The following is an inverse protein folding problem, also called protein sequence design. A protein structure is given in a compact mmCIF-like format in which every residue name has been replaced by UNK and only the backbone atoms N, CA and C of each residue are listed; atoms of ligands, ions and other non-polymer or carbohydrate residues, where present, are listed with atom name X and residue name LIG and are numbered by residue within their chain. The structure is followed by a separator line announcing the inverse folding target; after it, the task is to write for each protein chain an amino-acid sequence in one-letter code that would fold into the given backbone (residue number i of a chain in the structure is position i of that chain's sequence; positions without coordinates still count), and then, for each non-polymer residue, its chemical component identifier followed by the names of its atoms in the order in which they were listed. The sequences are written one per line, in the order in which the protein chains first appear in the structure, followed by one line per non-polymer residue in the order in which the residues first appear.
data_IF_410380416355
#
_entry.id   IF_410380416355
#
_cell.length_a   1.000
_cell.length_b   1.000
_cell.length_c   1.000
_cell.angle_alpha   90.00
_cell.angle_beta   90.00
_cell.angle_gamma   90.00
#
_symmetry.space_group_name_H-M   'P 1'
#
loop_
_entity.id
_entity.type
_entity.pdbx_description
1 polymer ?
#
# COMPACT_ATOMS: atom_id res chain seq x y z
N UNK A 1 4.02 -10.33 -16.88
CA UNK A 1 5.24 -10.71 -15.95
C UNK A 1 6.18 -9.76 -15.95
N UNK A 2 6.55 -8.55 -15.21
CA UNK A 2 7.68 -7.68 -15.38
C UNK A 2 8.62 -8.01 -15.27
N UNK A 3 9.85 -7.90 -15.71
CA UNK A 3 11.17 -8.47 -15.26
C UNK A 3 12.45 -8.64 -15.94
N UNK A 4 12.68 -6.96 -16.02
CA UNK A 4 13.62 -5.81 -15.38
C UNK A 4 13.36 -4.23 -16.34
N UNK A 5 13.73 -3.70 -15.18
CA UNK A 5 13.93 -2.00 -15.84
C UNK A 5 15.28 -1.66 -14.77
N UNK A 6 16.11 -0.95 -15.36
CA UNK A 6 17.27 -0.81 -15.14
C UNK A 6 17.33 0.45 -13.33
N UNK A 7 18.55 -0.33 -12.83
CA UNK A 7 18.94 -0.17 -11.72
C UNK A 7 19.11 1.23 -10.96
N UNK A 8 18.53 1.83 -10.17
CA UNK A 8 18.91 2.43 -8.88
C UNK A 8 19.84 1.68 -8.44
N UNK A 9 20.88 2.05 -7.92
CA UNK A 9 21.78 0.16 -7.01
C UNK A 9 20.63 0.62 -5.64
N UNK A 10 20.64 -0.26 -5.53
CA UNK A 10 20.16 -0.61 -3.98
C UNK A 10 20.89 -0.11 -2.93
N UNK A 11 22.45 0.08 -3.13
CA UNK A 11 23.23 0.66 -2.78
C UNK A 11 24.15 2.14 -3.03
N UNK A 12 22.76 3.18 -3.25
CA UNK A 12 23.14 4.16 -4.15
C UNK A 12 23.89 5.32 -2.88
N UNK A 13 23.72 5.10 -1.71
CA UNK A 13 24.48 6.02 -0.90
C UNK A 13 25.93 5.12 -0.23
N UNK A 14 25.91 3.70 -0.27
CA UNK A 14 27.09 2.74 -0.17
C UNK A 14 28.57 3.10 -0.68
N UNK A 15 29.48 3.62 -0.01
CA UNK A 15 30.64 3.52 -0.09
C UNK A 15 31.38 2.70 -1.00
N UNK A 16 31.90 3.17 -2.61
CA UNK A 16 32.18 2.31 -3.18
C UNK A 16 33.63 1.29 -3.16
N UNK A 17 33.50 0.10 -2.88
CA UNK A 17 34.69 -0.46 -2.27
C UNK A 17 35.79 -0.57 -3.20
N UNK A 18 35.55 -0.36 -4.63
CA UNK A 18 36.87 -0.46 -5.62
C UNK A 18 36.67 0.48 -6.48
N UNK A 19 36.35 2.16 -6.37
CA UNK A 19 37.25 3.06 -7.00
C UNK A 19 36.45 4.00 -6.43
N UNK A 20 37.25 5.55 -7.27
CA UNK A 20 37.30 6.87 -6.67
C UNK A 20 36.05 7.71 -7.07
N UNK A 21 35.23 7.99 -5.53
CA UNK A 21 34.22 8.53 -5.39
C UNK A 21 34.02 7.62 -4.31
N UNK A 22 32.88 8.72 -3.50
CA UNK A 22 32.56 8.32 -2.33
C UNK A 22 31.20 7.77 -1.70
N UNK A 23 30.63 7.41 -2.86
CA UNK A 23 29.26 6.75 -3.50
C UNK A 23 28.88 5.86 -4.33
N UNK A 24 28.37 4.86 -4.66
CA UNK A 24 27.80 4.43 -5.58
C UNK A 24 27.37 4.97 -6.38
N UNK A 25 26.32 5.84 -6.09
CA UNK A 25 25.60 7.48 -6.59
C UNK A 25 26.90 7.95 -7.46
N UNK A 26 28.27 8.20 -7.17
CA UNK A 26 28.76 8.85 -7.83
C UNK A 26 29.56 8.19 -8.61
N UNK A 27 29.76 6.77 -8.66
CA UNK A 27 30.16 5.74 -9.55
C UNK A 27 29.20 5.48 -10.41
N UNK A 28 28.04 6.01 -10.76
CA UNK A 28 27.27 5.65 -11.72
C UNK A 28 26.81 7.04 -12.41
N UNK A 29 26.86 8.18 -11.67
CA UNK A 29 26.40 9.46 -12.51
C UNK A 29 28.24 9.57 -13.40
N UNK A 30 28.90 9.14 -12.88
CA UNK A 30 30.29 9.55 -13.72
C UNK A 30 30.00 8.26 -15.04
N UNK A 31 29.03 7.58 -15.05
CA UNK A 31 28.90 6.37 -16.13
C UNK A 31 27.94 6.96 -17.26
N UNK A 32 26.96 7.61 -16.48
CA UNK A 32 25.72 7.98 -17.26
C UNK A 32 25.91 9.32 -17.48
N UNK A 33 26.63 10.57 -17.06
CA UNK A 33 27.21 11.80 -17.19
C UNK A 33 28.97 11.56 -17.31
N UNK A 34 29.38 11.52 -17.78
CA UNK A 34 31.00 11.85 -17.87
C UNK A 34 31.31 13.11 -17.86
N UNK A 35 30.57 14.46 -17.90
CA UNK A 35 31.08 15.35 -17.90
C UNK A 35 30.63 15.66 -16.16
N UNK A 36 29.82 14.80 -15.72
CA UNK A 36 29.67 14.73 -14.15
C UNK A 36 30.90 15.29 -12.95
N UNK A 37 31.26 16.47 -12.71
CA UNK A 37 31.98 16.77 -11.40
C UNK A 37 31.36 16.62 -10.01
N UNK A 38 31.79 15.75 -8.94
CA UNK A 38 31.54 15.33 -7.61
C UNK A 38 31.94 16.43 -6.59
N UNK A 39 32.77 17.22 -6.79
CA UNK A 39 33.48 18.32 -6.09
C UNK A 39 32.57 19.35 -6.44
N UNK A 40 31.72 19.84 -7.54
CA UNK A 40 30.53 20.74 -7.44
C UNK A 40 29.52 20.63 -7.28
N UNK A 41 28.79 20.83 -6.17
CA UNK A 41 27.20 20.55 -5.50
C UNK A 41 26.25 21.05 -6.35
N UNK A 42 26.81 21.97 -7.30
CA UNK A 42 26.02 23.11 -8.50
C UNK A 42 26.30 22.50 -9.65
N UNK A 43 26.77 21.75 -9.85
CA UNK A 43 27.24 20.93 -11.46
C UNK A 43 25.78 19.98 -11.59
N UNK A 44 25.15 20.29 -13.12
CA UNK A 44 24.24 19.31 -13.42
C UNK A 44 24.71 18.31 -14.37
N UNK A 45 24.28 17.45 -13.90
CA UNK A 45 25.02 15.73 -14.53
C UNK A 45 23.89 15.72 -16.45
N UNK A 46 24.95 15.72 -17.07
CA UNK A 46 24.41 15.51 -18.59
C UNK A 46 23.86 14.03 -19.21
N UNK A 47 22.88 13.44 -18.27
CA UNK A 47 22.39 12.12 -18.66
C UNK A 47 22.34 12.04 -19.88
N UNK A 48 22.23 12.82 -20.74
CA UNK A 48 22.16 12.42 -22.38
C UNK A 48 23.60 11.89 -23.41
N UNK A 49 24.83 11.74 -21.93
CA UNK A 49 25.89 11.14 -22.32
C UNK A 49 26.23 9.70 -22.37
N UNK A 50 25.06 9.20 -22.26
CA UNK A 50 25.38 7.62 -21.24
C UNK A 50 25.45 6.73 -22.36
N UNK A 51 26.57 5.35 -22.48
CA UNK A 51 26.89 4.62 -22.65
C UNK A 51 25.96 4.07 -23.40
N UNK A 52 25.05 3.81 -23.82
CA UNK A 52 23.73 3.21 -24.20
C UNK A 52 23.27 3.23 -25.28
N UNK A 53 23.54 4.39 -25.61
CA UNK A 53 23.20 5.37 -26.91
C UNK A 53 24.66 4.98 -28.09
N UNK A 54 24.16 4.46 -29.14
CA UNK A 54 25.30 4.19 -30.26
C UNK A 54 26.19 5.49 -30.12
N UNK A 55 27.03 5.46 -29.73
CA UNK A 55 28.51 6.95 -29.52
C UNK A 55 28.45 7.78 -30.85
N UNK A 56 27.75 7.64 -31.42
CA UNK A 56 27.39 8.48 -32.69
C UNK A 56 26.46 9.47 -32.54
N UNK A 57 26.13 10.55 -32.42
CA UNK A 57 25.14 11.40 -33.58
C UNK A 57 24.95 10.91 -34.70
N UNK A 58 24.24 10.25 -35.56
CA UNK A 58 23.62 10.55 -36.75
C UNK A 58 23.58 11.87 -36.99
N UNK A 59 24.57 11.99 -38.13
CA UNK A 59 24.90 13.37 -38.84
C UNK A 59 24.09 13.66 -38.67
N UNK A 60 23.93 15.37 -38.28
CA UNK A 60 22.64 15.89 -38.50
C UNK A 60 22.40 16.60 -39.77
N UNK A 61 21.46 15.72 -40.89
CA UNK A 61 21.40 15.67 -41.66
C UNK A 61 19.76 14.98 -42.13
N UNK A 62 18.82 15.60 -41.75
CA UNK A 62 17.82 15.10 -41.63
C UNK A 62 17.12 15.89 -40.53
N UNK A 63 15.53 15.35 -40.98
CA UNK A 63 14.33 16.07 -39.56
C UNK A 63 14.48 14.75 -38.47
N UNK A 64 14.96 13.83 -38.60
CA UNK A 64 14.84 12.67 -37.23
C UNK A 64 16.16 13.00 -36.21
N UNK A 65 16.13 13.46 -35.16
CA UNK A 65 16.97 13.77 -34.15
C UNK A 65 17.08 13.29 -33.66
N UNK A 66 17.10 11.96 -33.60
CA UNK A 66 17.20 11.11 -32.60
C UNK A 66 18.42 10.14 -32.38
N UNK A 67 18.65 9.98 -31.27
CA UNK A 67 19.91 9.50 -30.37
C UNK A 67 19.35 7.80 -30.43
N UNK A 68 19.75 6.58 -31.48
CA UNK A 68 19.83 5.69 -31.75
C UNK A 68 20.42 4.59 -30.49
N UNK A 69 19.69 3.50 -29.77
CA UNK A 69 19.91 2.79 -29.01
C UNK A 69 20.83 1.38 -29.37
N UNK A 70 22.16 1.26 -28.74
CA UNK A 70 23.14 0.06 -29.10
C UNK A 70 22.15 -1.36 -29.47
N UNK A 71 22.40 -1.94 -30.34
CA UNK A 71 21.84 -3.32 -30.38
C UNK A 71 21.05 -3.48 -29.88
N UNK A 72 22.04 -4.35 -28.60
CA UNK A 72 21.48 -4.90 -27.45
C UNK A 72 20.37 -4.23 -26.65
N UNK A 73 19.67 -2.64 -27.16
CA UNK A 73 18.71 -2.37 -26.23
C UNK A 73 17.31 -2.03 -26.80
N UNK A 74 17.90 -1.96 -28.44
CA UNK A 74 16.83 -1.96 -28.86
C UNK A 74 15.27 -2.20 -28.60
N UNK A 75 15.60 -3.67 -28.14
CA UNK A 75 13.98 -4.25 -27.41
C UNK A 75 13.39 -4.20 -26.34
N UNK A 76 14.68 -3.35 -25.44
CA UNK A 76 14.85 -3.44 -23.79
C UNK A 76 15.29 -1.86 -23.92
N UNK A 77 14.40 -0.81 -24.08
CA UNK A 77 15.08 0.58 -24.25
C UNK A 77 15.02 1.21 -22.36
N UNK A 78 16.18 1.47 -22.20
CA UNK A 78 16.52 2.00 -21.01
C UNK A 78 15.46 3.16 -20.56
N UNK A 79 14.73 3.18 -19.48
CA UNK A 79 13.79 4.14 -18.91
C UNK A 79 14.81 4.69 -18.10
N UNK A 80 15.04 6.07 -18.21
CA UNK A 80 15.73 6.70 -17.42
C UNK A 80 15.18 7.97 -17.12
N UNK A 81 14.86 7.80 -15.43
CA UNK A 81 14.23 9.21 -15.18
C UNK A 81 15.24 10.45 -15.30
N UNK A 82 14.43 11.75 -15.91
CA UNK A 82 14.99 13.20 -16.44
C UNK A 82 14.34 13.84 -16.29
N UNK A 83 14.67 15.06 -15.61
CA UNK A 83 13.82 16.36 -15.89
C UNK A 83 13.50 16.83 -14.57
N UNK A 84 12.76 17.52 -14.05
CA UNK A 84 12.15 18.04 -13.40
C UNK A 84 11.07 17.13 -12.28
N UNK A 85 10.88 16.97 -10.87
CA UNK A 85 10.09 16.25 -9.88
C UNK A 85 8.68 16.95 -9.80
N UNK A 86 7.30 16.91 -10.58
CA UNK A 86 6.51 17.64 -10.71
C UNK A 86 5.12 16.33 -9.76
N UNK A 87 5.57 16.32 -8.33
CA UNK A 87 4.96 15.53 -7.11
C UNK A 87 3.73 16.33 -6.95
N UNK A 88 3.32 17.87 -7.16
CA UNK A 88 2.18 17.99 -6.85
C UNK A 88 1.32 17.86 -7.87
N UNK A 89 2.01 18.05 -9.18
CA UNK A 89 0.63 17.77 -10.49
C UNK A 89 0.50 16.34 -10.61
N UNK A 90 1.82 15.10 -10.24
CA UNK A 90 1.27 13.85 -9.81
C UNK A 90 -0.06 13.78 -8.74
N UNK A 91 0.16 14.31 -8.34
CA UNK A 91 -0.76 14.26 -7.01
C UNK A 91 -2.04 14.79 -7.35
N UNK A 92 -2.01 15.78 -8.48
CA UNK A 92 -3.77 16.12 -8.82
C UNK A 92 -3.68 15.86 -9.82
N UNK A 93 -3.23 14.90 -11.02
CA UNK A 93 -3.73 14.18 -11.78
C UNK A 93 -4.51 12.77 -11.07
N UNK A 94 -3.65 12.76 -10.08
CA UNK A 94 -4.25 11.35 -9.29
C UNK A 94 -5.88 11.25 -8.48
N UNK A 95 -5.88 12.72 -7.96
CA UNK A 95 -6.70 13.60 -7.73
C UNK A 95 -7.82 13.22 -8.39
N UNK A 96 -7.69 13.84 -9.75
CA UNK A 96 -8.28 14.15 -11.42
C UNK A 96 -9.07 12.59 -11.45
N UNK A 97 -7.57 11.58 -11.60
CA UNK A 97 -8.26 10.51 -11.70
C UNK A 97 -9.22 9.60 -10.92
N UNK A 98 -9.13 10.02 -9.44
CA UNK A 98 -10.27 9.29 -8.02
C UNK A 98 -12.00 10.01 -8.41
N UNK A 99 -11.35 11.10 -8.80
CA UNK A 99 -12.96 11.44 -8.62
C UNK A 99 -13.38 11.23 -9.68
N UNK A 100 -12.97 10.47 -11.39
CA UNK A 100 -13.51 10.30 -12.11
C UNK A 100 -13.89 8.59 -12.11
N UNK A 101 -13.39 8.33 -11.42
CA UNK A 101 -13.13 6.56 -10.72
C UNK A 101 -13.99 6.49 -10.33
N UNK A 102 -14.40 7.50 -9.18
CA UNK A 102 -15.30 7.39 -8.04
C UNK A 102 -16.98 7.38 -8.57
N UNK A 103 -17.08 8.40 -9.33
CA UNK A 103 -17.97 7.94 -9.98
C UNK A 103 -18.82 7.14 -10.73
N UNK A 104 -18.03 6.17 -11.31
CA UNK A 104 -17.93 5.29 -12.17
C UNK A 104 -18.62 4.09 -11.27
N UNK A 105 -17.42 3.99 -10.36
CA UNK A 105 -17.55 3.09 -9.19
C UNK A 105 -18.49 3.00 -8.32
N UNK A 106 -19.05 4.24 -7.52
CA UNK A 106 -19.87 4.49 -6.57
C UNK A 106 -21.67 4.75 -7.22
N UNK A 107 -21.74 3.28 -8.29
CA UNK A 107 -23.37 3.18 -9.52
C UNK A 107 -23.25 1.92 -8.90
N UNK A 108 -25.10 1.81 -8.99
CA UNK A 108 -25.48 0.22 -8.35
C UNK A 108 -24.89 -0.98 -9.62
N UNK A 109 -24.17 -0.10 -10.96
CA UNK A 109 -23.54 -1.43 -11.92
C UNK A 109 -22.24 -1.45 -11.60
N UNK A 110 -21.58 -0.74 -10.47
CA UNK A 110 -20.45 -0.16 -10.49
C UNK A 110 -19.69 -1.26 -9.92
N UNK A 111 -18.64 -0.74 -8.62
CA UNK A 111 -18.34 -1.42 -7.73
C UNK A 111 -18.88 -2.06 -6.31
N UNK A 112 -19.44 -3.13 -6.54
CA UNK A 112 -20.54 -3.61 -5.76
C UNK A 112 -19.89 -3.69 -4.16
N UNK A 113 -18.18 -3.81 -3.76
CA UNK A 113 -17.53 -3.24 -2.77
C UNK A 113 -16.70 -1.57 -2.34
N UNK A 114 -17.36 -0.86 -3.45
CA UNK A 114 -16.97 0.40 -3.61
C UNK A 114 -17.03 0.59 -1.92
N UNK A 115 -18.11 0.72 -1.16
CA UNK A 115 -18.16 1.57 0.24
C UNK A 115 -17.41 0.52 1.08
N UNK A 116 -16.74 -0.47 0.71
CA UNK A 116 -15.76 -1.10 1.79
C UNK A 116 -14.22 -1.33 1.27
N UNK A 117 -13.89 -0.25 -0.17
CA UNK A 117 -12.68 -0.24 -0.18
C UNK A 117 -11.99 1.05 -0.08
N UNK A 118 -10.66 0.67 0.84
CA UNK A 118 -9.87 2.10 1.38
C UNK A 118 -8.68 1.72 -0.35
N UNK A 119 -8.92 3.33 0.03
CA UNK A 119 -7.73 4.10 -1.48
C UNK A 119 -7.06 4.66 -1.14
N UNK A 120 -5.52 4.31 -1.62
CA UNK A 120 -4.24 5.04 -0.54
C UNK A 120 -3.45 5.08 -1.70
N UNK A 121 -2.95 6.71 -1.84
CA UNK A 121 -1.66 6.79 -2.51
C UNK A 121 -0.14 6.33 -2.06
N UNK A 122 0.56 5.95 -2.48
CA UNK A 122 1.78 5.61 -2.15
C UNK A 122 2.64 6.29 -3.32
N UNK A 123 3.88 7.40 -2.83
CA UNK A 123 4.69 8.29 -3.04
C UNK A 123 6.11 7.58 -3.11
N UNK A 124 6.79 7.16 -3.89
CA UNK A 124 8.39 7.19 -4.03
C UNK A 124 8.52 7.90 -4.92
N UNK A 125 9.97 8.34 -4.04
CA UNK A 125 9.98 9.92 -4.59
C UNK A 125 11.31 9.75 -4.30
N UNK A 126 12.46 10.39 -4.76
CA UNK A 126 13.75 10.51 -4.06
C UNK A 126 13.97 12.22 -4.14
N UNK A 127 13.60 13.21 -4.35
CA UNK A 127 13.67 14.69 -4.20
C UNK A 127 12.40 15.40 -3.38
N UNK A 128 12.83 16.76 -3.50
CA UNK A 128 11.84 17.58 -3.44
C UNK A 128 10.72 18.20 -4.29
N UNK A 129 9.86 18.59 -4.64
CA UNK A 129 9.12 19.04 -5.26
C UNK A 129 9.73 20.30 -5.99
N UNK A 130 10.20 20.00 -7.77
CA UNK A 130 10.93 21.28 -8.02
C UNK A 130 10.26 21.97 -9.16
N UNK A 131 9.05 21.86 -9.83
CA UNK A 131 8.17 22.46 -10.49
C UNK A 131 7.45 23.38 -10.47
N UNK A 132 7.42 23.83 -8.82
CA UNK A 132 6.51 24.67 -8.03
C UNK A 132 4.84 24.36 -7.80
N UNK A 133 4.53 22.84 -7.73
CA UNK A 133 3.60 22.04 -6.99
C UNK A 133 3.33 22.28 -6.12
N UNK A 134 2.17 22.60 -5.19
CA UNK A 134 1.91 22.10 -4.10
C UNK A 134 1.33 21.00 -3.34
N UNK A 135 2.32 19.53 -3.35
CA UNK A 135 2.11 18.45 -2.98
C UNK A 135 1.29 18.30 -1.24
N UNK A 136 1.80 19.30 -0.55
CA UNK A 136 1.07 19.44 0.97
C UNK A 136 -0.61 19.59 1.05
N UNK A 137 -0.73 20.83 -0.26
CA UNK A 137 -1.90 21.44 -0.43
C UNK A 137 -2.44 19.98 -1.22
N UNK A 138 -2.26 19.37 -1.70
CA UNK A 138 -2.98 17.85 -3.10
C UNK A 138 -3.25 16.91 -1.68
N UNK A 139 -2.11 16.63 -0.78
CA UNK A 139 -2.17 15.26 0.51
C UNK A 139 -3.64 16.03 1.51
N UNK A 140 -3.46 17.01 1.73
CA UNK A 140 -5.14 17.74 2.55
C UNK A 140 -5.90 17.18 1.83
N UNK A 141 -5.96 16.96 0.64
CA UNK A 141 -7.11 17.24 0.10
C UNK A 141 -7.72 15.92 -0.71
N UNK A 142 -6.79 15.30 -0.70
CA UNK A 142 -6.63 13.58 -0.57
C UNK A 142 -7.38 12.79 0.85
N UNK A 143 -6.47 13.45 1.62
CA UNK A 143 -6.79 13.05 3.03
C UNK A 143 -8.33 13.63 3.77
N UNK A 144 -8.60 14.93 3.60
CA UNK A 144 -9.47 15.59 4.18
C UNK A 144 -10.87 15.62 3.32
N UNK A 145 -10.55 15.60 1.83
CA UNK A 145 -11.62 15.36 1.05
C UNK A 145 -12.21 14.07 0.45
N UNK A 146 -11.43 13.47 0.56
CA UNK A 146 -11.25 11.76 -0.02
C UNK A 146 -11.43 10.68 0.66
N UNK A 147 -10.91 10.67 1.79
CA UNK A 147 -10.05 10.00 2.73
C UNK A 147 -9.15 8.70 2.22
N UNK A 148 -8.49 9.21 1.49
CA UNK A 148 -7.39 8.73 0.62
C UNK A 148 -6.10 9.10 1.44
N UNK A 149 -5.20 8.02 2.18
CA UNK A 149 -4.07 8.36 3.04
C UNK A 149 -2.64 8.40 2.13
N UNK A 150 -2.38 9.19 2.33
CA UNK A 150 -0.84 9.54 1.60
C UNK A 150 0.52 8.86 2.10
N UNK A 151 0.90 7.50 1.55
CA UNK A 151 1.75 7.20 2.16
C UNK A 151 3.01 7.62 1.97
N UNK A 152 4.47 8.40 2.18
CA UNK A 152 5.52 8.63 1.56
C UNK A 152 7.06 7.49 1.56
N UNK A 153 7.59 7.40 0.64
CA UNK A 153 8.88 6.61 0.80
C UNK A 153 10.05 7.64 -0.13
N UNK A 154 10.42 7.82 0.45
CA UNK A 154 11.65 8.88 0.15
C UNK A 154 13.12 8.09 -0.07
N UNK A 155 13.10 7.49 -1.16
CA UNK A 155 14.34 6.79 -1.48
C UNK A 155 15.86 7.40 -1.92
N UNK A 156 16.74 6.86 -1.35
CA UNK A 156 18.09 7.99 -1.78
C UNK A 156 18.48 8.83 -1.30
N UNK A 157 17.61 9.53 -0.34
CA UNK A 157 17.44 10.55 0.38
C UNK A 157 18.05 10.95 1.80
N UNK A 158 18.52 12.05 2.30
CA UNK A 158 18.55 11.71 4.16
C UNK A 158 17.45 11.97 4.23
N UNK A 159 17.46 11.60 5.88
CA UNK A 159 16.48 12.25 6.60
C UNK A 159 16.24 13.62 6.70
N UNK A 160 15.94 14.79 6.33
CA UNK A 160 16.27 16.20 6.73
C UNK A 160 14.85 16.73 6.88
N UNK A 161 14.76 16.84 8.65
CA UNK A 161 13.76 17.84 9.39
C UNK A 161 13.23 19.13 8.29
N UNK A 162 11.91 19.29 8.00
CA UNK A 162 11.30 19.93 7.09
C UNK A 162 11.27 20.11 5.78
N UNK A 163 11.69 18.70 5.18
CA UNK A 163 11.58 18.95 3.79
C UNK A 163 10.14 18.36 2.87
N UNK A 164 9.37 18.53 1.60
CA UNK A 164 8.03 18.57 2.09
C UNK A 164 7.67 17.17 1.78
N UNK A 165 8.47 16.13 2.05
CA UNK A 165 8.03 14.92 2.33
C UNK A 165 7.21 14.78 3.67
N UNK A 166 7.88 15.38 4.83
CA UNK A 166 6.86 15.78 5.92
C UNK A 166 5.87 16.23 6.05
N UNK A 167 5.60 17.35 5.16
CA UNK A 167 4.35 17.56 4.73
C UNK A 167 3.39 16.91 4.31
N UNK A 168 3.95 16.43 3.11
CA UNK A 168 3.01 15.35 2.62
C UNK A 168 2.68 14.45 3.28
N UNK A 169 3.38 13.56 4.24
CA UNK A 169 2.93 12.40 5.24
C UNK A 169 2.08 13.08 6.15
N UNK A 170 2.40 13.99 6.67
CA UNK A 170 1.84 14.58 7.74
C UNK A 170 -0.20 15.06 7.42
N UNK A 171 0.05 15.66 6.15
CA UNK A 171 -1.65 16.34 5.61
C UNK A 171 -2.00 15.40 5.04
N UNK A 172 -1.63 14.36 4.87
CA UNK A 172 -2.05 12.83 4.36
C UNK A 172 -2.36 12.04 5.16
N UNK A 173 -2.38 12.15 6.30
CA UNK A 173 -2.68 11.22 7.75
C UNK A 173 -2.00 9.91 7.75
N UNK A 174 -0.37 10.20 7.42
CA UNK A 174 0.09 8.49 8.09
C UNK A 174 1.32 9.58 8.59
N UNK A 175 1.65 10.60 9.15
CA UNK A 175 3.07 11.23 9.83
C UNK A 175 2.73 10.13 11.48
N UNK A 176 1.42 9.89 11.87
CA UNK A 176 1.58 8.92 13.30
C UNK A 176 0.28 7.94 12.82
N UNK A 177 0.65 6.96 12.69
CA UNK A 177 -0.68 5.75 12.30
C UNK A 177 -0.13 4.62 13.86
N UNK A 178 -1.22 4.66 14.26
CA UNK A 178 -1.86 3.60 14.94
C UNK A 178 -2.85 2.66 14.62
N UNK A 179 -2.51 1.10 14.43
CA UNK A 179 -3.34 0.42 13.05
C UNK A 179 -3.76 -0.20 14.17
N UNK A 180 -3.92 -0.59 15.29
CA UNK A 180 -5.11 -1.48 16.48
C UNK A 180 -5.94 -0.22 17.31
N UNK A 181 -5.28 1.25 17.75
CA UNK A 181 -5.83 1.55 18.71
C UNK A 181 -5.88 1.51 19.68
N UNK A 182 -4.70 0.79 20.09
CA UNK A 182 -4.14 0.71 21.25
C UNK A 182 -3.53 2.18 21.85
N UNK A 183 -3.04 2.76 21.47
CA UNK A 183 -2.38 4.35 21.36
C UNK A 183 -0.81 4.84 21.59
N UNK A 184 -0.55 3.49 20.67
CA UNK A 184 0.78 2.98 20.09
C UNK A 184 0.88 3.29 18.75
N UNK A 185 1.91 3.87 18.71
CA UNK A 185 2.33 4.94 16.73
C UNK A 185 2.65 3.43 16.46
N UNK A 186 2.34 2.73 15.65
CA UNK A 186 2.90 1.54 14.74
C UNK A 186 3.95 1.94 13.57
N UNK A 187 3.35 3.44 12.80
CA UNK A 187 4.19 3.81 12.09
C UNK A 187 4.31 5.12 12.01
N UNK A 188 5.59 5.60 11.35
CA UNK A 188 5.51 7.43 11.27
C UNK A 188 6.05 7.15 9.80
N UNK A 189 5.37 8.05 9.26
CA UNK A 189 6.01 8.56 7.60
C UNK A 189 6.55 9.95 7.60
N UNK A 190 7.66 10.38 6.90
CA UNK A 190 7.80 9.51 5.36
C UNK A 190 9.05 8.90 6.33
N UNK A 191 8.51 7.62 4.98
CA UNK A 191 10.03 6.91 5.61
C UNK A 191 11.13 6.45 4.57
N UNK A 192 12.25 6.91 5.34
CA UNK A 192 13.58 7.20 4.35
C UNK A 192 14.40 5.81 4.19
N UNK A 193 14.50 4.75 3.39
CA UNK A 193 15.24 3.71 3.41
C UNK A 193 16.31 4.21 2.27
N UNK A 194 17.58 3.85 3.00
CA UNK A 194 18.87 4.08 2.68
C UNK A 194 19.43 2.58 1.32
N UNK A 195 18.72 1.84 1.86
CA UNK A 195 19.04 0.59 0.71
C UNK A 195 17.86 -0.70 0.44
N UNK A 196 18.23 -1.14 -0.15
CA UNK A 196 16.89 -2.75 -0.73
C UNK A 196 16.45 -3.55 0.12
N UNK A 197 17.21 -3.62 1.75
CA UNK A 197 16.11 -4.58 2.69
C UNK A 197 15.58 -3.41 3.17
N UNK A 198 15.68 -2.03 3.50
CA UNK A 198 15.23 -1.12 4.21
C UNK A 198 13.69 -0.97 3.26
N UNK A 199 13.93 -0.57 1.95
CA UNK A 199 13.15 -0.46 0.90
C UNK A 199 12.30 -1.24 0.79
N UNK A 200 12.48 -2.95 0.72
CA UNK A 200 11.28 -3.54 1.30
C UNK A 200 10.84 -3.96 2.44
N UNK A 201 11.08 -3.25 3.50
CA UNK A 201 10.64 -3.55 5.00
C UNK A 201 9.89 -2.34 4.63
N UNK A 202 10.17 -0.84 4.62
CA UNK A 202 9.37 0.25 4.07
C UNK A 202 8.35 -0.23 3.47
N UNK A 203 8.07 -0.98 2.27
CA UNK A 203 7.31 -1.47 1.46
C UNK A 203 5.88 -2.50 2.37
N UNK A 204 6.86 -3.07 3.30
CA UNK A 204 6.01 -4.10 4.03
C UNK A 204 5.20 -3.57 5.10
N UNK A 205 5.67 -2.53 5.68
CA UNK A 205 5.33 -1.66 6.75
C UNK A 205 4.05 -0.83 5.98
N UNK A 206 4.43 -0.49 5.10
CA UNK A 206 2.95 0.25 4.70
C UNK A 206 1.97 -0.38 3.69
N UNK A 207 2.19 -1.89 3.56
CA UNK A 207 1.19 -2.69 2.83
C UNK A 207 0.11 -3.63 4.11
N UNK A 208 1.21 -3.83 5.28
CA UNK A 208 0.47 -4.15 6.72
C UNK A 208 -0.39 -2.97 7.01
N UNK A 209 -0.02 -1.27 6.89
CA UNK A 209 -1.13 -0.36 7.12
C UNK A 209 -2.11 0.04 6.09
N UNK A 210 -2.09 -0.48 5.23
CA UNK A 210 -3.44 -0.96 4.18
C UNK A 210 -3.94 -1.70 4.36
N UNK A 211 -3.38 -2.70 4.68
CA UNK A 211 -4.45 -3.85 5.14
C UNK A 211 -5.62 -3.71 5.26
N UNK A 212 -7.06 -4.38 4.81
CA UNK A 212 -8.04 -3.60 5.32
C UNK A 212 -8.15 -4.28 6.80
N UNK A 213 -8.10 -4.49 8.03
CA UNK A 213 -8.35 -5.57 9.21
C UNK A 213 -9.39 -5.40 9.30
N UNK A 214 -10.06 -7.34 9.60
CA UNK A 214 -11.58 -7.54 9.83
C UNK A 214 -11.69 -6.69 11.27
N UNK A 215 -12.20 -5.39 11.23
CA UNK A 215 -13.10 -5.28 12.20
C UNK A 215 -13.84 -6.36 13.39
N UNK A 216 -13.54 -6.18 14.14
CA UNK A 216 -14.03 -7.42 15.43
C UNK A 216 -15.30 -7.01 15.01
N UNK A 217 -15.91 -8.31 15.11
CA UNK A 217 -17.59 -8.14 15.68
C UNK A 217 -17.95 -7.78 16.78
N UNK A 218 -18.15 -7.28 17.17
CA UNK A 218 -17.58 -7.10 18.86
C UNK A 218 -19.13 -7.76 19.18
N UNK A 219 -19.34 -8.48 19.82
CA UNK A 219 -20.01 -9.73 20.08
C UNK A 219 -20.78 -8.23 21.34
N UNK A 220 -22.04 -7.96 21.09
CA UNK A 220 -22.65 -6.96 22.21
C UNK A 220 -22.56 -8.05 23.41
N UNK A 221 -21.62 -6.81 24.31
CA UNK A 221 -21.70 -7.12 25.76
C UNK A 221 -22.42 -7.19 25.97
N UNK A 222 -23.86 -7.87 26.47
CA UNK A 222 -25.07 -7.13 27.19
C UNK A 222 -24.42 -6.90 28.24
N UNK A 223 -25.35 -5.73 28.66
CA UNK A 223 -25.00 -5.19 29.89
C UNK A 223 -25.76 -6.36 30.76
N UNK A 224 -25.25 -6.62 32.02
CA UNK A 224 -25.59 -7.64 33.03
C UNK A 224 -26.50 -6.58 33.86
N UNK A 225 -27.92 -6.56 33.35
CA UNK A 225 -29.18 -6.24 33.92
C UNK A 225 -30.25 -6.76 33.14
N UNK A 226 -30.17 -8.19 33.90
CA UNK A 226 -31.27 -9.25 34.36
C UNK A 226 -30.73 -10.55 34.50
N UNK A 227 -30.20 -10.78 35.85
CA UNK A 227 -30.34 -12.04 36.27
C UNK A 227 -31.53 -12.93 36.25
N UNK A 228 -32.67 -12.71 35.52
CA UNK A 228 -33.54 -13.66 35.85
C UNK A 228 -34.26 -13.96 33.94
N UNK A 229 -33.72 -13.70 32.89
CA UNK A 229 -33.58 -14.13 31.83
C UNK A 229 -33.18 -15.18 31.60
N UNK A 230 -33.80 -16.18 30.87
CA UNK A 230 -32.73 -17.20 30.51
C UNK A 230 -31.86 -16.45 29.17
N UNK A 231 -30.64 -16.73 29.42
CA UNK A 231 -29.09 -16.29 28.57
C UNK A 231 -29.26 -16.93 27.62
N UNK A 232 -28.64 -16.25 26.57
CA UNK A 232 -29.09 -16.35 25.37
C UNK A 232 -27.28 -16.31 24.79
N UNK A 233 -27.02 -16.87 23.86
CA UNK A 233 -25.84 -17.11 23.05
C UNK A 233 -25.66 -17.59 21.83
N UNK A 234 -25.31 -16.24 21.11
CA UNK A 234 -25.29 -16.25 19.36
C UNK A 234 -24.05 -16.70 19.16
N UNK A 235 -23.90 -17.77 18.12
CA UNK A 235 -22.87 -18.06 17.15
C UNK A 235 -22.93 -17.59 16.20
N UNK A 236 -21.70 -17.30 15.46
CA UNK A 236 -21.60 -16.84 13.89
C UNK A 236 -20.73 -18.08 12.79
N UNK A 237 -21.37 -18.68 12.17
CA UNK A 237 -20.36 -19.60 11.27
C UNK A 237 -20.05 -18.93 9.86
N UNK A 238 -18.91 -19.01 9.37
CA UNK A 238 -18.77 -18.49 7.96
C UNK A 238 -18.13 -20.02 7.28
N UNK A 239 -18.30 -19.81 6.22
CA UNK A 239 -17.66 -20.59 5.30
C UNK A 239 -16.92 -19.97 4.22
N UNK A 240 -15.47 -20.31 4.28
CA UNK A 240 -14.19 -18.94 3.48
C UNK A 240 -14.29 -19.96 2.08
N UNK A 241 -14.72 -19.65 1.40
CA UNK A 241 -14.43 -19.77 -0.56
C UNK A 241 -13.02 -19.39 -0.97
N UNK A 242 -12.07 -20.21 -1.68
CA UNK A 242 -10.95 -19.56 -2.07
C UNK A 242 -11.19 -18.60 -2.99
N UNK A 243 -10.31 -17.31 -3.00
CA UNK A 243 -10.41 -16.22 -3.83
C UNK A 243 -11.21 -15.04 -4.15
N UNK A 244 -12.55 -15.84 -2.97
CA UNK A 244 -13.59 -14.60 -2.43
C UNK A 244 -13.64 -13.51 -1.48
N UNK A 245 -13.91 -12.58 -1.54
CA UNK A 245 -13.55 -11.80 -0.19
C UNK A 245 -15.20 -11.66 0.35
N UNK A 246 -16.50 -12.32 0.34
CA UNK A 246 -17.51 -12.15 0.50
C UNK A 246 -17.81 -13.99 0.86
N UNK A 247 -18.03 -13.97 2.25
CA UNK A 247 -18.07 -15.43 2.75
C UNK A 247 -19.61 -15.93 3.24
N UNK A 248 -20.54 -17.00 2.45
CA UNK A 248 -21.56 -17.16 3.08
C UNK A 248 -21.45 -17.70 4.73
N UNK A 249 -21.95 -17.19 5.41
CA UNK A 249 -22.73 -17.30 6.82
C UNK A 249 -23.77 -17.43 7.22
N UNK A 250 -24.07 -17.94 8.71
CA UNK A 250 -25.14 -17.88 9.46
C UNK A 250 -24.77 -17.26 10.91
N UNK A 251 -26.03 -16.42 11.47
CA UNK A 251 -25.91 -16.31 13.00
C UNK A 251 -26.80 -17.62 13.71
N UNK A 252 -26.45 -18.15 14.62
CA UNK A 252 -27.42 -19.07 15.06
C UNK A 252 -27.58 -18.56 16.49
N UNK A 253 -28.89 -18.96 16.99
CA UNK A 253 -29.24 -18.39 18.21
C UNK A 253 -29.37 -19.22 19.44
N UNK A 254 -28.85 -19.71 20.87
CA UNK A 254 -28.93 -20.61 21.78
C UNK A 254 -29.42 -20.47 22.67
N UNK A 255 -30.79 -21.50 23.57
CA UNK A 255 -30.41 -21.11 24.97
C UNK A 255 -29.58 -21.20 25.67
N UNK A 256 -28.28 -20.60 27.00
CA UNK A 256 -28.00 -21.48 27.53
C UNK A 256 -28.48 -22.40 28.72
N UNK A 257 -27.61 -23.62 28.93
CA UNK A 257 -26.21 -23.94 28.32
C UNK A 257 -25.98 -24.25 26.63
N UNK A 258 -25.80 -23.76 25.70
CA UNK A 258 -25.62 -23.93 24.51
C UNK A 258 -25.26 -25.57 24.32
N UNK A 259 -27.07 -26.29 23.87
CA UNK A 259 -26.81 -28.08 23.61
C UNK A 259 -25.33 -28.65 22.39
N UNK A 260 -24.85 -29.33 23.21
CA UNK A 260 -24.00 -29.82 22.15
C UNK A 260 -24.21 -31.23 21.73
N UNK A 261 -23.81 -31.68 20.71
CA UNK A 261 -23.96 -32.61 19.45
C UNK A 261 -22.47 -32.80 19.57
N UNK A 262 -22.27 -34.53 19.33
CA UNK A 262 -20.85 -35.06 18.57
C UNK A 262 -20.66 -34.58 16.99
N UNK A 263 -20.15 -34.39 16.83
CA UNK A 263 -18.99 -34.42 15.32
C UNK A 263 -18.23 -34.92 14.65
N UNK A 264 -17.47 -35.53 13.41
CA UNK A 264 -16.88 -36.00 13.07
C UNK A 264 -15.85 -34.90 12.33
N UNK A 265 -15.18 -34.52 12.36
CA UNK A 265 -14.23 -33.57 11.64
C UNK A 265 -13.30 -34.32 11.28
N UNK A 266 -13.05 -34.51 9.62
CA UNK A 266 -10.99 -34.86 9.25
C UNK A 266 -10.33 -33.89 9.09
N UNK A 267 -9.16 -33.58 10.12
CA UNK A 267 -7.85 -33.27 9.72
C UNK A 267 -7.41 -32.80 8.50
N UNK A 268 -6.37 -31.72 8.51
CA UNK A 268 -5.96 -31.73 6.68
C UNK A 268 -4.67 -32.83 6.86
N UNK A 269 -4.34 -33.52 7.66
CA UNK A 269 -3.67 -35.07 7.88
C UNK A 269 -4.58 -36.13 7.37
N UNK A 270 -5.85 -36.44 7.32
CA UNK A 270 -6.86 -37.31 6.94
C UNK A 270 -7.12 -37.79 7.95
N UNK A 271 -7.27 -37.73 9.19
CA UNK A 271 -7.44 -38.02 11.01
C UNK A 271 -8.94 -37.86 11.27
N UNK A 272 -9.32 -38.72 11.81
CA UNK A 272 -11.12 -37.91 11.84
C UNK A 272 -10.83 -37.81 13.63
N UNK A 273 -11.77 -37.14 13.97
CA UNK A 273 -11.42 -36.15 15.31
C UNK A 273 -13.33 -35.70 15.81
N UNK A 274 -13.30 -37.07 16.89
CA UNK A 274 -14.90 -36.30 17.38
C UNK A 274 -14.46 -35.48 18.19
N UNK A 275 -15.50 -34.39 17.83
CA UNK A 275 -15.46 -33.12 18.73
C UNK A 275 -17.24 -33.09 19.03
N UNK A 276 -17.37 -31.68 19.93
CA UNK A 276 -18.35 -31.11 20.44
C UNK A 276 -19.03 -29.97 19.32
N UNK A 277 -19.89 -30.05 19.15
CA UNK A 277 -20.24 -28.75 18.24
C UNK A 277 -21.77 -28.67 18.65
N UNK A 278 -22.29 -27.08 18.77
CA UNK A 278 -23.57 -26.56 18.86
C UNK A 278 -24.53 -27.72 18.04
N UNK A 279 -25.28 -28.36 18.71
CA UNK A 279 -26.67 -28.89 17.94
C UNK A 279 -27.17 -28.25 17.27
N UNK A 280 -27.55 -28.00 15.79
CA UNK A 280 -28.03 -26.79 15.07
C UNK A 280 -29.75 -27.44 15.14
N UNK A 281 -29.95 -29.00 15.64
CA UNK A 281 -31.61 -28.70 15.89
C UNK A 281 -31.99 -28.28 16.82
N UNK A 282 -31.55 -27.71 17.68
CA UNK A 282 -31.72 -27.33 19.25
C UNK A 282 -31.72 -25.93 19.32
N UNK A 283 -31.11 -25.18 17.67
CA UNK A 283 -31.04 -23.64 17.83
C UNK A 283 -32.61 -23.19 17.70
N UNK A 284 -32.72 -22.10 18.21
CA UNK A 284 -33.58 -20.96 18.39
C UNK A 284 -34.32 -20.91 16.81
N UNK A 285 -35.60 -21.74 16.89
CA UNK A 285 -36.43 -21.82 15.22
C UNK A 285 -38.13 -20.36 15.34
N UNK A 286 -37.58 -19.91 14.27
CA UNK A 286 -38.61 -18.35 13.82
C UNK A 286 -39.67 -18.59 14.81
N UNK A 287 -40.19 -19.99 14.77
CA UNK A 287 -42.03 -20.12 14.97
C UNK A 287 -42.05 -20.48 16.06
N UNK A 288 -41.34 -21.02 16.90
CA UNK A 288 -41.82 -22.00 17.99
C UNK A 288 -41.52 -21.49 19.37
N UNK A 289 -40.95 -20.07 19.69
CA UNK A 289 -40.49 -19.74 21.19
C UNK A 289 -40.48 -17.95 21.30
N UNK A 290 -41.09 -17.28 21.47
CA UNK A 290 -41.21 -16.11 21.87
C UNK A 290 -40.21 -15.67 22.10
N UNK A 291 -39.17 -16.44 23.05
CA UNK A 291 -37.86 -15.85 23.96
C UNK A 291 -36.98 -16.23 23.16
N UNK A 292 -36.86 -16.47 21.76
CA UNK A 292 -35.85 -16.42 20.58
C UNK A 292 -36.08 -14.99 19.62
N UNK A 293 -36.77 -14.25 19.83
CA UNK A 293 -36.26 -12.75 19.16
C UNK A 293 -35.74 -12.27 20.08
N UNK A 294 -34.82 -11.69 19.40
CA UNK A 294 -34.05 -10.27 19.71
C UNK A 294 -34.40 -9.22 20.22
N UNK A 295 -35.48 -8.74 20.37
CA UNK A 295 -36.52 -8.03 20.69
C UNK A 295 -38.08 -8.56 20.65
N UNK A 296 -38.55 -8.29 21.92
CA UNK A 296 -40.02 -8.48 21.98
C UNK A 296 -40.34 -7.54 21.77
#
# INVERSE_FOLDING_TARGET
IFDRGDLIPLDWQDPVVWGAGNTNKDAILRRLAPNWDPDDPAFIPELRSAPYFEDHPDALVGTNHKLSLKPEFVNTPPMIPFGSTPIGASMDDFIDWYDKWKLVADTPDGDPTFGCRTVNLLILTDGDETCGGAPCTAATQLYDGRNVRTFVVGFGLAAVAGNTLDCIAKNGGTDAIDFDGDGVIDMTGPIYPGNEDELVDALKQIIVAIQPRPRSFAAAAVPQASANTPDKTYLTSFIPILDEPVWPGRVDAYLRPVPLTEDIVTLPDGTQQTILVPDPSKGCQPDDESQCHLWE
#
